data_IF_880715008478
#
_entry.id   IF_880715008478
#
_cell.length_a   1.000
_cell.length_b   1.000
_cell.length_c   1.000
_cell.angle_alpha   90.00
_cell.angle_beta   90.00
_cell.angle_gamma   90.00
#
_symmetry.space_group_name_H-M   'P 1'
#
loop_
_entity.id
_entity.type
_entity.pdbx_description
1 polymer ?
#
# COMPACT_ATOMS: atom_id res chain seq x y z
N UNK A 1 10.83 -13.36 16.71
CA UNK A 1 10.54 -12.55 16.35
C UNK A 1 8.98 -11.50 15.97
N UNK A 2 8.12 -12.71 15.55
CA UNK A 2 6.91 -12.72 14.83
C UNK A 2 5.85 -11.83 15.84
N UNK A 3 6.10 -11.50 17.15
CA UNK A 3 5.57 -10.64 18.02
C UNK A 3 5.49 -9.21 17.59
N UNK A 4 6.84 -8.44 17.44
CA UNK A 4 6.76 -7.51 17.36
C UNK A 4 6.67 -6.94 15.77
N UNK A 5 6.87 -7.82 14.52
CA UNK A 5 6.24 -7.77 13.15
C UNK A 5 5.34 -7.59 13.10
N UNK A 6 4.32 -8.23 14.15
CA UNK A 6 2.97 -8.65 14.09
C UNK A 6 2.51 -6.60 14.71
N UNK A 7 3.05 -6.47 15.68
CA UNK A 7 2.64 -5.04 16.46
C UNK A 7 3.28 -3.99 15.47
N UNK A 8 3.88 -3.99 14.71
CA UNK A 8 4.58 -3.02 13.48
C UNK A 8 3.59 -2.81 12.94
N UNK A 9 2.89 -4.02 12.01
CA UNK A 9 1.76 -3.70 11.14
C UNK A 9 0.33 -3.46 11.92
N UNK A 10 -0.03 -4.04 12.69
CA UNK A 10 -1.27 -3.25 13.56
C UNK A 10 -0.90 -2.02 14.02
N UNK A 11 0.40 -1.10 14.06
CA UNK A 11 0.61 0.12 14.39
C UNK A 11 0.23 0.96 13.05
N UNK A 12 0.61 0.34 11.62
CA UNK A 12 0.72 0.87 10.62
C UNK A 12 -0.52 0.70 9.82
N UNK A 13 -1.60 -0.35 10.34
CA UNK A 13 -3.23 -0.83 10.02
C UNK A 13 -3.72 0.92 10.75
N UNK A 14 -3.95 1.41 11.99
CA UNK A 14 -3.67 2.22 12.78
C UNK A 14 -3.66 3.61 12.09
N UNK A 15 -2.13 3.60 12.23
CA UNK A 15 -1.58 5.08 11.99
C UNK A 15 -1.82 5.28 10.25
N UNK A 16 -2.13 5.10 8.80
CA UNK A 16 -1.72 5.12 7.61
C UNK A 16 -3.39 4.94 7.63
N UNK A 17 -3.52 6.35 6.56
CA UNK A 17 -4.73 6.92 6.38
C UNK A 17 -4.49 7.34 4.60
N UNK A 18 -5.95 7.80 4.49
CA UNK A 18 -5.58 8.48 2.98
C UNK A 18 -5.56 9.79 3.00
N UNK A 19 -5.41 10.53 4.41
CA UNK A 19 -4.55 11.94 4.46
C UNK A 19 -3.52 12.54 4.66
N UNK A 20 -2.58 10.63 5.23
CA UNK A 20 -1.07 11.05 5.48
C UNK A 20 -0.55 10.04 4.77
N UNK A 21 -1.27 9.08 3.86
CA UNK A 21 -0.24 7.80 3.16
C UNK A 21 0.75 8.79 2.48
N UNK A 22 1.00 9.18 1.51
CA UNK A 22 1.36 10.20 0.54
C UNK A 22 2.58 10.66 1.56
N UNK A 23 2.44 11.49 2.09
CA UNK A 23 3.82 11.90 3.28
C UNK A 23 4.63 10.86 3.95
N UNK A 24 3.55 9.97 4.38
CA UNK A 24 4.68 8.64 4.77
C UNK A 24 5.05 7.64 3.78
N UNK A 25 4.81 7.27 2.60
CA UNK A 25 5.40 6.88 1.15
C UNK A 25 6.18 8.00 1.39
N UNK A 26 6.40 9.20 0.54
CA UNK A 26 7.80 10.27 0.44
C UNK A 26 9.02 10.40 1.70
N UNK A 27 8.38 9.95 2.86
CA UNK A 27 9.45 9.71 4.38
C UNK A 27 10.30 8.65 4.01
N UNK A 28 9.19 7.50 4.08
CA UNK A 28 9.60 5.93 3.70
C UNK A 28 10.86 5.89 2.99
N UNK A 29 10.40 6.25 1.29
CA UNK A 29 11.15 6.42 0.24
C UNK A 29 12.33 7.27 0.93
N UNK A 30 12.70 8.53 1.24
CA UNK A 30 13.80 9.30 1.41
C UNK A 30 14.63 8.54 2.52
N UNK A 31 14.31 8.29 3.82
CA UNK A 31 14.48 7.21 4.93
C UNK A 31 14.92 6.09 4.29
N UNK A 32 14.75 5.50 3.38
CA UNK A 32 15.25 4.10 2.79
C UNK A 32 14.62 3.23 3.90
N UNK A 33 13.38 3.36 4.26
CA UNK A 33 12.24 2.33 4.96
C UNK A 33 11.31 1.59 4.34
N UNK A 34 12.26 0.32 3.40
CA UNK A 34 11.58 -0.60 2.45
C UNK A 34 10.35 -0.75 3.21
N UNK A 35 10.29 -1.43 4.42
CA UNK A 35 9.12 -1.99 4.91
C UNK A 35 7.94 -1.28 5.03
N UNK A 36 7.66 0.01 5.01
CA UNK A 36 6.94 1.07 5.38
C UNK A 36 6.24 1.77 4.02
N UNK A 37 7.38 1.89 2.96
CA UNK A 37 7.45 2.28 1.50
C UNK A 37 6.39 1.27 0.98
N UNK A 38 6.49 -0.53 0.92
CA UNK A 38 6.11 -1.28 0.88
C UNK A 38 4.65 -1.08 1.11
N UNK A 39 4.50 -0.56 2.94
CA UNK A 39 3.14 -1.00 3.04
C UNK A 39 2.14 0.38 2.50
N UNK A 40 2.61 1.48 2.24
CA UNK A 40 2.05 2.56 1.50
C UNK A 40 2.03 2.46 0.50
N UNK A 41 3.01 1.84 -0.32
CA UNK A 41 2.03 1.62 -2.30
C UNK A 41 1.00 0.08 -2.12
N UNK A 42 0.95 -0.66 -0.87
CA UNK A 42 0.14 -1.34 -0.84
C UNK A 42 -1.16 -1.00 -0.70
N UNK A 43 -1.12 -0.49 0.31
CA UNK A 43 -2.39 0.62 0.51
C UNK A 43 -2.81 1.51 -0.54
N UNK A 44 -1.89 2.52 -1.01
CA UNK A 44 -2.54 3.18 -2.52
C UNK A 44 -2.85 2.80 -3.12
N UNK A 45 -2.20 1.54 -3.79
CA UNK A 45 -2.95 0.46 -4.94
C UNK A 45 -4.15 -0.11 -4.51
N UNK A 46 -4.43 -0.27 -3.43
CA UNK A 46 -6.09 -0.70 -3.42
C UNK A 46 -6.90 -0.40 -4.40
N UNK A 47 -7.87 -1.04 -4.52
CA UNK A 47 -8.75 -0.78 -5.31
C UNK A 47 -10.15 0.59 -4.68
N UNK A 48 -10.13 0.46 -3.44
CA UNK A 48 -10.99 1.57 -2.93
C UNK A 48 -10.24 2.71 -2.75
N UNK A 49 -8.65 2.63 -2.63
CA UNK A 49 -8.17 4.17 -2.03
C UNK A 49 -7.51 4.30 -3.60
N UNK A 50 -7.20 4.31 -4.49
CA UNK A 50 -6.32 4.56 -5.31
C UNK A 50 -7.30 5.42 -6.34
N UNK A 51 -8.18 5.79 -6.31
CA UNK A 51 -8.95 6.80 -7.01
C UNK A 51 -8.84 7.48 -5.82
N UNK A 52 -9.40 8.12 -5.18
CA UNK A 52 -9.12 8.53 -4.16
C UNK A 52 -8.00 9.49 -3.68
N UNK A 53 -6.90 9.10 -3.40
CA UNK A 53 -5.26 8.89 -3.88
C UNK A 53 -4.60 9.51 -4.75
N UNK A 54 -5.10 9.43 -6.09
CA UNK A 54 -4.61 9.67 -7.28
C UNK A 54 -5.54 10.92 -7.74
N UNK A 55 -6.18 11.69 -7.30
CA UNK A 55 -7.19 12.71 -7.64
C UNK A 55 -6.84 13.92 -6.08
N UNK A 56 -5.77 13.57 -5.25
CA UNK A 56 -5.74 14.59 -4.03
C UNK A 56 -5.01 15.88 -4.86
N UNK A 57 -4.82 16.68 -3.79
CA UNK A 57 -4.34 17.97 -4.42
C UNK A 57 -2.49 17.44 -3.97
N UNK A 58 -2.90 16.42 -2.71
CA UNK A 58 -0.94 16.07 -2.29
C UNK A 58 -0.67 15.66 -3.44
N UNK A 59 -1.01 14.54 -4.14
CA UNK A 59 -0.91 13.68 -5.09
C UNK A 59 0.09 14.40 -5.78
N UNK A 60 -0.23 15.47 -6.38
CA UNK A 60 0.30 16.59 -7.12
C UNK A 60 1.57 17.07 -7.15
N UNK A 61 1.77 17.25 -5.55
CA UNK A 61 3.14 17.72 -4.95
C UNK A 61 4.23 16.65 -4.47
N UNK A 62 3.81 14.99 -5.06
CA UNK A 62 4.76 13.83 -4.82
C UNK A 62 5.33 13.89 -5.67
N UNK A 63 6.82 13.53 -5.17
CA UNK A 63 7.71 13.49 -6.25
C UNK A 63 7.68 12.07 -7.47
N UNK A 64 7.75 13.15 -8.59
CA UNK A 64 7.38 12.07 -9.87
C UNK A 64 8.08 10.63 -9.94
N UNK A 65 9.32 10.30 -9.66
CA UNK A 65 9.38 9.05 -9.28
C UNK A 65 8.68 8.06 -8.29
N UNK A 66 7.75 8.45 -7.53
CA UNK A 66 7.15 8.20 -6.23
C UNK A 66 6.12 7.78 -7.67
N UNK A 67 5.11 8.85 -7.81
CA UNK A 67 4.24 8.62 -8.57
C UNK A 67 4.18 7.49 -9.86
N UNK A 68 5.13 7.38 -10.76
CA UNK A 68 5.25 6.36 -11.21
C UNK A 68 5.23 4.92 -10.72
N UNK A 69 6.22 4.94 -10.36
CA UNK A 69 6.11 3.42 -9.30
C UNK A 69 4.71 3.08 -8.66
N UNK A 70 4.05 3.97 -8.15
CA UNK A 70 2.50 3.60 -8.19
C UNK A 70 1.58 3.30 -9.29
N UNK A 71 2.10 4.08 -10.49
CA UNK A 71 1.26 3.92 -11.69
C UNK A 71 1.31 2.36 -12.04
N UNK A 72 3.07 2.44 -11.86
CA UNK A 72 3.38 0.98 -12.10
C UNK A 72 3.16 0.17 -11.45
N UNK A 73 2.97 -0.20 -10.67
CA UNK A 73 2.36 -1.11 -9.69
C UNK A 73 0.60 -1.72 -9.28
N UNK A 74 -0.50 -0.48 -9.58
CA UNK A 74 -1.06 -0.66 -9.81
C UNK A 74 -1.57 -1.14 -11.83
N UNK A 75 -0.81 -1.10 -12.32
CA UNK A 75 -1.02 -1.28 -13.53
C UNK A 75 -0.30 -2.78 -14.13
N UNK A 76 0.59 -2.91 -12.72
CA UNK A 76 1.38 -4.29 -12.95
C UNK A 76 0.05 -5.51 -12.84
N UNK A 77 -0.44 -6.64 -14.15
CA UNK A 77 -1.23 -7.87 -13.53
C UNK A 77 -0.91 -8.63 -12.35
N UNK A 78 -1.37 -8.33 -11.33
CA UNK A 78 -1.61 -9.04 -10.23
C UNK A 78 -2.09 -10.36 -10.35
N UNK A 79 -0.63 -10.79 -10.30
CA UNK A 79 -0.48 -12.59 -9.90
C UNK A 79 -1.84 -12.99 -8.82
N UNK A 80 -2.75 -13.30 -9.50
CA UNK A 80 -3.86 -13.35 -8.31
C UNK A 80 -3.07 -14.99 -7.76
N UNK A 81 -2.56 -14.68 -6.19
CA UNK A 81 -2.59 -15.54 -5.13
C UNK A 81 -4.31 -16.07 -4.62
N UNK A 82 -5.05 -17.20 -5.97
CA UNK A 82 -5.64 -17.41 -5.67
C UNK A 82 -5.23 -18.50 -4.22
N UNK A 83 -5.29 -18.61 -3.41
CA UNK A 83 -5.70 -19.31 -2.30
C UNK A 83 -6.75 -19.11 -1.45
N UNK A 84 -7.82 -19.24 -1.98
CA UNK A 84 -9.19 -19.40 -1.44
C UNK A 84 -9.61 -21.12 -1.27
N UNK A 85 -9.25 -21.69 -0.24
CA UNK A 85 -9.64 -23.31 0.03
C UNK A 85 -10.97 -23.19 -0.45
N UNK A 86 -11.17 -24.00 -1.65
CA UNK A 86 -12.85 -24.03 -1.59
C UNK A 86 -13.23 -25.05 -0.94
N UNK A 87 -13.97 -25.15 -0.41
CA UNK A 87 -14.46 -26.37 0.61
C UNK A 87 -15.79 -26.87 -0.40
N UNK A 88 -15.35 -28.01 -1.22
CA UNK A 88 -16.32 -28.62 -1.64
C UNK A 88 -17.17 -29.17 -0.48
N UNK A 89 -18.30 -28.23 -0.39
CA UNK A 89 -19.65 -29.03 0.08
C UNK A 89 -20.19 -30.59 -0.73
N UNK A 90 -20.57 -31.31 -0.16
CA UNK A 90 -20.60 -32.69 -0.17
C UNK A 90 -22.36 -32.69 -0.74
N UNK A 91 -22.51 -33.31 -1.74
CA UNK A 91 -23.87 -33.84 -2.98
C UNK A 91 -23.98 -35.07 -3.62
#
# INVERSE_FOLDING_TARGET
MLRLEELCMQYLEVAISHCNVLEALHNASKLQLFCIKEYCLKYIVNESNFNQIVMSKEFETLEQPLMVEIIRRRQMPHVRSQFEPRFEDSG
#
